data_IF_144148993689
#
_entry.id   IF_144148993689
#
_cell.length_a   1.000
_cell.length_b   1.000
_cell.length_c   1.000
_cell.angle_alpha   90.00
_cell.angle_beta   90.00
_cell.angle_gamma   90.00
#
_symmetry.space_group_name_H-M   'P 1'
#
loop_
_entity.id
_entity.type
_entity.pdbx_description
1 polymer ?
#
# COMPACT_ATOMS: atom_id res chain seq x y z
N UNK A 1 -0.67 -23.65 22.83
CA UNK A 1 0.29 -23.74 21.88
C UNK A 1 0.39 -24.60 20.46
N UNK A 2 0.68 -23.57 20.09
CA UNK A 2 0.81 -24.26 18.51
C UNK A 2 -0.49 -24.24 17.56
N UNK A 3 -0.96 -23.36 16.94
CA UNK A 3 -1.79 -23.48 15.70
C UNK A 3 -1.17 -22.93 14.81
N UNK A 4 -0.28 -23.50 13.61
CA UNK A 4 0.16 -22.75 12.33
C UNK A 4 -0.68 -21.51 12.07
N UNK A 5 -0.72 -21.01 12.23
CA UNK A 5 -1.59 -19.72 11.09
C UNK A 5 -1.80 -18.35 12.02
N UNK A 6 -1.34 -18.04 13.46
CA UNK A 6 -1.35 -16.78 14.21
C UNK A 6 -0.34 -16.91 14.92
N UNK A 7 0.18 -15.71 14.30
CA UNK A 7 1.27 -15.42 15.66
C UNK A 7 1.00 -14.82 16.83
N UNK A 8 1.24 -15.88 17.68
CA UNK A 8 1.09 -15.26 18.95
C UNK A 8 2.45 -14.83 20.09
N UNK A 9 2.17 -13.81 21.11
CA UNK A 9 2.99 -13.36 21.46
C UNK A 9 2.46 -13.20 22.95
N UNK A 10 3.10 -13.91 23.61
CA UNK A 10 3.00 -14.20 25.33
C UNK A 10 3.43 -12.66 25.90
N UNK A 11 2.17 -12.39 26.92
CA UNK A 11 2.42 -10.69 27.19
C UNK A 11 1.71 -10.70 27.96
N UNK A 12 1.74 -9.55 29.03
CA UNK A 12 0.74 -8.98 30.11
C UNK A 12 0.09 -7.97 29.13
N UNK A 13 -1.29 -7.66 29.84
CA UNK A 13 -2.35 -6.50 29.65
C UNK A 13 -1.64 -5.61 30.36
N UNK A 14 -1.01 -4.68 29.54
CA UNK A 14 -0.71 -3.20 30.15
C UNK A 14 -1.64 -2.13 30.89
N UNK A 15 -1.06 -1.29 31.96
CA UNK A 15 -2.05 -0.56 32.70
C UNK A 15 -1.65 0.61 32.31
N UNK A 16 -2.96 0.94 31.92
CA UNK A 16 -3.41 2.63 31.52
C UNK A 16 -3.35 3.23 32.48
N UNK A 17 -2.28 4.87 32.74
CA UNK A 17 -2.72 5.49 33.55
C UNK A 17 -3.34 6.53 32.93
N UNK A 18 -3.47 7.73 33.46
CA UNK A 18 -4.48 9.14 33.23
C UNK A 18 -3.42 9.91 32.11
N UNK A 19 -1.93 9.39 31.35
CA UNK A 19 -1.25 10.08 31.08
C UNK A 19 -0.20 9.39 30.00
N UNK A 20 0.06 9.72 28.78
CA UNK A 20 0.78 9.00 27.84
C UNK A 20 2.61 8.87 28.55
N UNK A 21 3.31 8.02 27.71
CA UNK A 21 4.27 7.72 28.29
C UNK A 21 5.54 8.66 28.45
N UNK A 22 5.14 9.94 27.40
CA UNK A 22 5.79 11.42 27.84
C UNK A 22 5.08 12.23 28.77
N UNK A 23 4.12 11.63 29.30
CA UNK A 23 3.35 12.45 30.49
C UNK A 23 2.36 12.96 30.33
N UNK A 24 1.82 13.29 29.22
CA UNK A 24 0.78 14.24 28.23
C UNK A 24 -0.52 13.46 29.05
N UNK A 25 -1.44 14.22 29.42
CA UNK A 25 -2.80 14.12 30.18
C UNK A 25 -3.59 13.44 28.56
N UNK A 26 -4.37 12.63 29.02
CA UNK A 26 -5.50 12.19 28.01
C UNK A 26 -6.85 12.31 28.55
N UNK A 27 -8.06 12.03 27.93
CA UNK A 27 -9.44 12.12 27.91
C UNK A 27 -10.23 10.00 28.31
N UNK A 28 -8.99 9.21 26.76
CA UNK A 28 -9.22 8.05 27.39
C UNK A 28 -8.27 7.60 26.53
N UNK A 29 -8.10 6.21 26.74
CA UNK A 29 -6.62 5.24 26.70
C UNK A 29 -7.27 3.59 26.41
N UNK A 30 -7.05 3.08 25.38
CA UNK A 30 -7.37 1.79 24.65
C UNK A 30 -6.41 1.38 24.62
N UNK A 31 -6.01 -0.52 24.94
CA UNK A 31 -4.67 -0.90 24.55
C UNK A 31 -5.29 -2.35 23.77
N UNK A 32 -5.11 -2.21 22.53
CA UNK A 32 -5.39 -3.33 21.67
C UNK A 32 -4.00 -4.99 21.62
N UNK A 33 -4.07 -5.87 21.96
CA UNK A 33 -2.94 -6.82 21.89
C UNK A 33 -2.90 -8.00 20.53
N UNK A 34 -1.72 -7.50 19.90
CA UNK A 34 -1.40 -7.98 18.41
C UNK A 34 -2.19 -9.64 18.33
N UNK A 35 -1.94 -10.37 19.19
CA UNK A 35 -2.77 -11.33 19.45
C UNK A 35 -4.45 -11.34 18.91
N UNK A 36 -4.89 -10.42 18.90
CA UNK A 36 -6.34 -10.38 18.90
C UNK A 36 -6.11 -10.14 17.38
N UNK A 37 -5.66 -8.97 16.65
CA UNK A 37 -5.13 -8.39 15.21
C UNK A 37 -5.35 -9.96 14.89
N UNK A 38 -3.64 -10.66 15.39
CA UNK A 38 -3.11 -12.06 14.23
C UNK A 38 -4.86 -13.05 14.25
N UNK A 39 -5.28 -13.07 15.64
CA UNK A 39 -6.54 -14.10 15.45
C UNK A 39 -7.70 -13.63 14.71
N UNK A 40 -7.91 -12.52 14.50
CA UNK A 40 -9.30 -11.87 13.27
C UNK A 40 -8.15 -12.18 11.86
N UNK A 41 -6.92 -11.94 11.76
CA UNK A 41 -6.28 -12.12 10.58
C UNK A 41 -6.07 -13.25 10.09
N UNK A 42 -6.34 -14.25 10.91
CA UNK A 42 -6.12 -16.16 10.79
C UNK A 42 -7.31 -16.49 10.26
N UNK A 43 -8.60 -15.69 10.86
CA UNK A 43 -10.13 -15.78 11.06
C UNK A 43 -10.34 -15.69 9.41
N UNK A 44 -10.01 -14.52 8.54
CA UNK A 44 -10.49 -14.21 7.66
C UNK A 44 -9.66 -14.94 6.48
N UNK A 45 -8.46 -15.10 6.77
CA UNK A 45 -7.66 -16.57 6.01
C UNK A 45 -8.48 -17.76 5.96
N UNK A 46 -8.75 -18.07 7.38
CA UNK A 46 -9.72 -19.28 6.66
C UNK A 46 -10.73 -18.96 6.22
N UNK A 47 -11.17 -17.75 6.23
CA UNK A 47 -12.22 -17.72 5.74
C UNK A 47 -12.89 -17.27 3.67
N UNK A 48 -11.65 -17.36 3.02
CA UNK A 48 -11.05 -17.37 2.05
C UNK A 48 -11.26 -16.25 1.70
N UNK A 49 -10.89 -14.42 2.45
CA UNK A 49 -11.28 -13.20 2.33
C UNK A 49 -9.99 -12.83 1.96
N UNK A 50 -8.36 -13.67 1.79
CA UNK A 50 -7.45 -13.12 1.76
C UNK A 50 -6.92 -13.70 0.29
N UNK A 51 -7.47 -14.61 -0.50
CA UNK A 51 -7.55 -15.08 -1.64
C UNK A 51 -8.31 -14.08 -2.52
N UNK A 52 -7.39 -13.54 -3.75
CA UNK A 52 -7.58 -12.53 -4.62
C UNK A 52 -7.70 -13.28 -6.06
N UNK A 53 -8.88 -12.94 -6.98
CA UNK A 53 -8.84 -13.02 -8.09
C UNK A 53 -8.88 -11.77 -9.16
N UNK A 54 -8.25 -11.61 -9.64
CA UNK A 54 -8.16 -10.18 -10.39
C UNK A 54 -8.84 -10.45 -11.86
N UNK A 55 -9.69 -9.93 -12.77
CA UNK A 55 -9.91 -10.87 -14.44
C UNK A 55 -9.80 -9.56 -14.86
N UNK A 56 -9.29 -10.12 -16.55
CA UNK A 56 -8.91 -9.17 -17.32
C UNK A 56 -9.48 -7.37 -17.42
N UNK A 57 -8.94 -6.54 -17.60
CA UNK A 57 -9.72 -5.45 -18.10
C UNK A 57 -10.07 -4.39 -16.53
N UNK A 58 -9.67 -5.09 -15.57
CA UNK A 58 -9.74 -4.54 -14.07
C UNK A 58 -8.81 -3.44 -13.79
N UNK A 59 -7.43 -3.38 -14.61
CA UNK A 59 -6.34 -2.90 -14.75
C UNK A 59 -6.07 -2.24 -15.89
N UNK A 60 -6.08 -1.16 -16.23
CA UNK A 60 -6.51 -0.55 -17.62
C UNK A 60 -4.77 -0.89 -18.59
N UNK A 61 -3.69 -0.86 -16.73
CA UNK A 61 -2.57 -0.85 -17.52
C UNK A 61 -2.22 -2.29 -17.67
N UNK A 62 -2.63 -3.35 -17.06
CA UNK A 62 -2.01 -4.38 -17.16
C UNK A 62 -2.27 -5.31 -18.73
N UNK A 63 -2.14 -4.68 -19.41
CA UNK A 63 -2.02 -5.15 -20.70
C UNK A 63 -1.22 -6.25 -21.33
N UNK A 64 -1.42 -6.74 -22.41
CA UNK A 64 -0.51 -7.15 -23.27
C UNK A 64 0.94 -6.58 -23.35
N UNK A 65 0.24 -5.04 -24.12
CA UNK A 65 1.41 -4.36 -24.36
C UNK A 65 2.26 -3.93 -23.34
N UNK A 66 1.55 -3.87 -22.35
CA UNK A 66 2.42 -3.30 -20.80
C UNK A 66 2.95 -4.55 -20.29
N UNK A 67 3.20 -5.90 -20.88
CA UNK A 67 3.59 -6.96 -20.33
C UNK A 67 4.37 -7.24 -21.37
N UNK A 68 4.50 -6.63 -22.89
CA UNK A 68 5.01 -7.30 -24.31
C UNK A 68 6.64 -6.50 -24.05
N UNK A 69 6.65 -5.31 -23.07
CA UNK A 69 8.43 -4.70 -22.91
C UNK A 69 9.18 -5.94 -22.60
N UNK A 70 8.50 -6.99 -22.04
CA UNK A 70 8.93 -7.94 -21.13
C UNK A 70 8.88 -9.38 -21.63
N UNK A 71 7.74 -9.56 -23.19
CA UNK A 71 7.84 -10.98 -23.53
C UNK A 71 9.00 -11.17 -24.82
N UNK A 72 9.40 -12.42 -24.60
CA UNK A 72 10.45 -12.64 -25.97
C UNK A 72 9.66 -12.31 -27.25
N UNK A 73 10.41 -11.93 -28.32
CA UNK A 73 9.98 -11.55 -29.32
C UNK A 73 9.63 -13.00 -30.37
N UNK A 74 9.16 -13.97 -29.73
CA UNK A 74 8.41 -15.07 -30.33
C UNK A 74 7.39 -15.69 -29.40
N UNK A 75 6.64 -14.70 -28.50
CA UNK A 75 5.95 -14.59 -27.39
C UNK A 75 4.39 -14.87 -28.50
N UNK A 76 3.88 -15.94 -28.17
CA UNK A 76 2.27 -16.05 -29.07
C UNK A 76 1.56 -14.90 -27.84
N UNK A 77 1.69 -13.87 -27.53
CA UNK A 77 0.59 -13.17 -26.60
C UNK A 77 0.34 -11.73 -27.62
N UNK A 78 -1.14 -11.72 -28.69
CA UNK A 78 -1.19 -10.76 -28.65
C UNK A 78 -1.78 -9.76 -28.42
N UNK A 79 -2.00 -8.61 -29.00
CA UNK A 79 -2.33 -6.97 -28.05
C UNK A 79 -4.11 -7.54 -27.73
N UNK A 80 -4.80 -8.68 -28.51
CA UNK A 80 -5.71 -8.94 -28.15
C UNK A 80 -6.20 -9.84 -27.16
N UNK A 81 -5.21 -10.34 -26.57
CA UNK A 81 -5.14 -11.19 -25.03
C UNK A 81 -5.63 -10.94 -24.14
N UNK A 82 -6.07 -11.09 -23.18
CA UNK A 82 -6.58 -11.25 -21.74
C UNK A 82 -5.94 -12.20 -20.91
N UNK A 83 -5.58 -10.99 -19.62
CA UNK A 83 -4.21 -11.26 -18.37
C UNK A 83 -5.20 -11.06 -17.07
N UNK A 84 -5.16 -12.13 -16.43
CA UNK A 84 -5.51 -12.29 -15.29
C UNK A 84 -4.64 -12.35 -14.27
N UNK A 85 -4.78 -12.20 -13.00
CA UNK A 85 -4.23 -12.52 -12.25
C UNK A 85 -4.75 -12.98 -10.47
N UNK A 86 -3.93 -14.06 -10.52
CA UNK A 86 -4.73 -14.56 -9.17
C UNK A 86 -3.76 -14.28 -7.58
N UNK A 87 -4.30 -14.46 -6.75
CA UNK A 87 -3.22 -14.58 -5.44
C UNK A 87 -3.74 -15.35 -4.74
N UNK A 88 -2.86 -16.39 -4.24
CA UNK A 88 -3.23 -17.73 -3.88
C UNK A 88 -2.33 -17.97 -2.43
N UNK A 89 -2.58 -17.25 -1.27
CA UNK A 89 -1.59 -16.90 0.17
C UNK A 89 -1.97 -18.66 0.59
N UNK A 90 -0.65 -19.04 1.03
CA UNK A 90 -0.61 -20.49 1.72
C UNK A 90 -0.39 -20.76 3.26
N UNK A 91 -0.29 -18.91 3.69
CA UNK A 91 -0.25 -18.68 5.34
C UNK A 91 -0.90 -17.69 5.26
N UNK A 92 -1.92 -17.02 7.00
CA UNK A 92 -2.04 -16.07 6.97
C UNK A 92 -1.34 -15.46 7.32
N UNK A 93 -1.97 -13.69 6.81
CA UNK A 93 -1.29 -12.67 7.42
C UNK A 93 -1.23 -12.71 8.42
N UNK A 94 0.05 -11.57 9.02
CA UNK A 94 0.01 -11.32 10.98
C UNK A 94 1.17 -10.49 10.85
N UNK A 95 0.79 -9.41 12.36
CA UNK A 95 1.36 -8.18 12.74
C UNK A 95 2.15 -9.02 13.48
N UNK A 96 3.47 -7.82 13.55
CA UNK A 96 4.43 -7.58 14.53
C UNK A 96 4.79 -6.55 14.97
N UNK A 97 4.38 -5.88 16.19
CA UNK A 97 4.53 -4.59 16.73
C UNK A 97 5.74 -4.13 17.32
N UNK A 98 6.35 -2.93 16.67
CA UNK A 98 7.74 -2.50 17.16
C UNK A 98 7.74 -1.54 17.40
N UNK A 99 8.53 -0.81 18.99
CA UNK A 99 8.55 -0.23 19.53
C UNK A 99 9.97 1.01 18.97
N UNK A 100 9.27 1.31 17.65
CA UNK A 100 10.20 2.51 17.09
C UNK A 100 9.01 3.58 16.97
N UNK A 101 9.85 4.77 16.42
CA UNK A 101 9.92 6.07 16.35
C UNK A 101 9.00 5.78 14.73
N UNK A 102 8.32 5.51 14.17
CA UNK A 102 7.85 5.89 12.82
C UNK A 102 6.58 4.66 12.58
N UNK A 103 6.77 3.37 11.99
CA UNK A 103 5.85 2.74 11.85
C UNK A 103 5.69 1.39 13.24
N UNK A 104 4.23 1.39 13.71
CA UNK A 104 3.83 0.47 14.68
C UNK A 104 3.73 -0.11 14.72
N UNK A 105 4.43 -0.95 13.38
CA UNK A 105 4.89 -2.19 13.27
C UNK A 105 5.34 -2.81 11.64
N UNK A 106 4.99 -4.31 11.89
CA UNK A 106 5.10 -4.60 10.20
C UNK A 106 3.85 -6.03 10.15
N UNK A 107 3.30 -5.40 9.17
CA UNK A 107 2.59 -6.43 8.23
C UNK A 107 3.19 -7.49 7.18
N UNK A 108 2.94 -8.64 8.04
CA UNK A 108 4.15 -9.83 7.64
C UNK A 108 2.93 -11.02 6.51
N UNK A 109 3.21 -11.24 5.81
CA UNK A 109 2.65 -12.44 4.85
C UNK A 109 3.79 -13.30 4.14
N UNK A 110 3.87 -14.54 4.53
CA UNK A 110 4.35 -15.80 4.16
C UNK A 110 3.76 -16.91 2.94
N UNK A 111 4.62 -17.29 2.29
CA UNK A 111 4.27 -17.94 1.30
C UNK A 111 3.17 -17.28 0.36
N UNK A 112 3.15 -16.51 -0.15
CA UNK A 112 2.03 -15.65 -1.00
C UNK A 112 2.22 -16.36 -2.59
N UNK A 113 0.91 -17.03 -3.05
CA UNK A 113 1.77 -17.37 -4.22
C UNK A 113 0.66 -16.50 -5.30
N UNK A 114 1.26 -15.79 -6.11
CA UNK A 114 0.89 -15.02 -7.20
C UNK A 114 0.96 -15.57 -8.57
N UNK A 115 -0.39 -15.59 -9.24
CA UNK A 115 -0.21 -16.00 -10.35
C UNK A 115 -0.92 -15.57 -11.89
N UNK A 116 0.11 -15.70 -13.03
CA UNK A 116 -0.42 -14.66 -13.76
C UNK A 116 -1.17 -15.75 -15.18
N UNK A 117 -2.30 -15.54 -15.27
CA UNK A 117 -2.93 -16.59 -16.42
C UNK A 117 -3.21 -15.36 -17.42
N UNK A 118 -3.06 -15.98 -18.66
CA UNK A 118 -3.63 -15.61 -20.27
C UNK A 118 -4.73 -16.39 -20.43
N UNK A 119 -5.45 -15.64 -20.90
CA UNK A 119 -7.39 -15.98 -21.95
C UNK A 119 -6.67 -15.84 -23.02
N UNK A 120 -6.71 -16.69 -23.78
CA UNK A 120 -7.05 -16.71 -25.32
C UNK A 120 -8.31 -16.95 -25.96
N UNK A 121 -9.11 -16.05 -26.77
CA UNK A 121 -10.51 -16.38 -26.98
C UNK A 121 -10.42 -17.93 -28.07
N UNK A 122 -9.25 -18.21 -28.55
CA UNK A 122 -9.34 -19.82 -29.06
C UNK A 122 -9.48 -20.71 -27.52
N UNK A 123 -8.45 -20.95 -26.84
CA UNK A 123 -8.44 -21.49 -25.43
C UNK A 123 -9.83 -22.04 -24.62
N UNK A 124 -11.14 -20.47 -25.01
CA UNK A 124 -11.47 -20.73 -24.01
C UNK A 124 -11.61 -20.71 -22.57
N UNK A 125 -10.57 -21.06 -21.54
CA UNK A 125 -10.03 -20.77 -20.48
C UNK A 125 -8.73 -20.13 -20.59
N UNK A 126 -8.34 -19.98 -19.09
CA UNK A 126 -7.41 -18.89 -18.79
C UNK A 126 -6.26 -20.26 -18.24
N UNK A 127 -4.79 -20.22 -19.00
CA UNK A 127 -4.09 -20.56 -18.74
C UNK A 127 -2.57 -19.90 -18.22
N UNK A 128 -2.20 -20.23 -16.99
CA UNK A 128 -1.09 -20.11 -16.12
C UNK A 128 0.02 -19.49 -17.05
N UNK A 129 0.77 -18.57 -17.24
CA UNK A 129 1.88 -18.06 -18.11
C UNK A 129 2.89 -18.20 -16.93
N UNK A 130 2.64 -17.85 -15.73
CA UNK A 130 3.87 -18.29 -14.94
C UNK A 130 3.36 -17.64 -13.24
N UNK A 131 3.93 -18.42 -12.70
CA UNK A 131 3.68 -18.21 -10.38
C UNK A 131 5.02 -18.00 -10.02
N UNK A 132 4.75 -17.09 -8.86
CA UNK A 132 5.89 -16.96 -7.95
C UNK A 132 5.21 -16.94 -6.47
N UNK A 133 6.21 -17.69 -5.88
CA UNK A 133 5.89 -17.93 -4.30
C UNK A 133 6.67 -16.70 -3.78
N UNK A 134 6.41 -15.46 -2.90
CA UNK A 134 7.18 -14.60 -2.37
C UNK A 134 6.70 -14.63 -0.55
N UNK A 135 7.61 -14.10 0.33
CA UNK A 135 7.13 -13.48 1.32
C UNK A 135 7.06 -12.11 1.24
N UNK A 136 6.56 -11.16 2.21
CA UNK A 136 5.95 -10.03 2.30
C UNK A 136 6.27 -9.35 3.61
N UNK A 137 6.64 -8.34 3.48
CA UNK A 137 6.44 -7.22 4.94
C UNK A 137 6.26 -6.37 4.46
N UNK A 138 5.89 -5.15 5.22
CA UNK A 138 5.44 -3.89 4.79
C UNK A 138 4.91 -3.30 6.14
N UNK A 139 5.80 -2.33 6.50
CA UNK A 139 5.82 -1.21 8.18
C UNK A 139 4.20 -0.61 7.55
N UNK A 140 3.86 -0.63 8.78
CA UNK A 140 2.55 -0.20 8.79
C UNK A 140 2.23 0.80 9.91
N UNK A 141 2.01 1.92 10.07
CA UNK A 141 1.07 2.80 10.47
C UNK A 141 0.17 3.22 11.06
N UNK A 142 0.04 4.16 12.32
CA UNK A 142 -1.75 4.20 12.77
C UNK A 142 -2.18 5.28 13.18
N UNK A 143 -2.98 5.41 12.72
CA UNK A 143 -3.92 6.81 12.45
C UNK A 143 -4.93 6.82 13.26
N UNK A 144 -5.63 8.12 13.36
CA UNK A 144 -7.16 8.52 13.80
C UNK A 144 -8.28 8.66 12.01
N UNK A 145 -9.21 8.24 11.87
CA UNK A 145 -10.23 8.87 10.40
C UNK A 145 -10.88 9.97 10.72
N UNK A 146 -11.29 10.68 9.73
CA UNK A 146 -12.07 11.80 10.13
C UNK A 146 -13.60 11.59 11.60
N UNK A 147 -13.77 10.44 11.60
CA UNK A 147 -14.80 10.04 12.28
C UNK A 147 -14.46 9.82 13.58
N UNK A 148 -12.71 9.60 14.16
CA UNK A 148 -12.69 9.15 15.16
C UNK A 148 -12.48 7.84 15.45
N UNK A 149 -12.11 6.85 14.38
CA UNK A 149 -11.74 5.55 13.96
C UNK A 149 -10.38 5.41 14.11
N UNK A 150 -9.86 4.14 14.33
CA UNK A 150 -9.04 3.33 14.12
C UNK A 150 -8.15 3.34 12.68
N UNK A 151 -7.40 4.18 12.41
CA UNK A 151 -6.90 3.89 10.78
C UNK A 151 -5.79 2.86 10.73
N UNK A 152 -5.09 1.91 9.55
CA UNK A 152 -4.10 1.76 9.55
C UNK A 152 -3.56 1.43 8.07
N UNK A 153 -2.23 2.55 8.61
CA UNK A 153 -2.16 3.17 6.84
C UNK A 153 -0.86 2.75 6.27
N UNK A 154 -0.80 1.99 5.35
CA UNK A 154 1.00 1.64 4.83
C UNK A 154 1.08 2.53 3.78
N UNK A 155 2.08 3.05 4.08
CA UNK A 155 2.74 4.85 3.34
C UNK A 155 4.43 4.34 3.00
N UNK A 156 5.06 3.31 3.47
CA UNK A 156 6.02 2.46 3.08
C UNK A 156 5.99 1.32 2.03
N UNK A 157 7.12 1.48 1.12
CA UNK A 157 7.33 0.06 0.14
C UNK A 157 7.52 -1.05 1.00
N UNK A 158 6.51 -1.97 0.60
CA UNK A 158 7.03 -3.48 1.04
C UNK A 158 8.47 -4.06 1.15
N UNK A 159 8.61 -4.89 1.51
CA UNK A 159 10.36 -5.82 1.41
C UNK A 159 9.03 -6.75 1.23
N UNK A 160 9.75 -7.30 -0.11
CA UNK A 160 9.91 -8.63 -0.85
C UNK A 160 10.57 -9.38 -1.17
N UNK A 161 10.26 -10.58 -0.49
CA UNK A 161 11.64 -11.65 -0.88
C UNK A 161 10.61 -12.92 -1.51
N UNK A 162 11.67 -13.38 -2.78
CA UNK A 162 11.10 -14.32 -3.61
C UNK A 162 11.45 -15.53 -3.02
N UNK A 163 10.45 -16.68 -2.65
CA UNK A 163 10.99 -18.21 -2.41
C UNK A 163 11.17 -18.98 -3.19
N UNK A 164 10.42 -18.94 -4.22
CA UNK A 164 10.13 -20.04 -5.57
C UNK A 164 9.41 -19.58 -6.68
N UNK A 165 9.80 -19.67 -7.61
CA UNK A 165 9.41 -19.46 -9.03
C UNK A 165 8.67 -20.91 -9.86
N UNK A 166 7.79 -20.74 -10.38
CA UNK A 166 7.06 -21.74 -11.18
C UNK A 166 7.07 -21.82 -12.39
N UNK A 167 8.35 -22.35 -12.73
CA UNK A 167 8.99 -22.86 -13.74
C UNK A 167 7.96 -23.80 -14.95
N UNK A 168 6.90 -24.57 -14.59
CA UNK A 168 5.71 -25.27 -15.35
C UNK A 168 5.33 -24.22 -15.87
N UNK A 169 5.05 -22.79 -15.70
CA UNK A 169 4.20 -21.94 -16.88
C UNK A 169 4.62 -21.97 -18.02
N UNK A 170 3.74 -21.53 -18.92
CA UNK A 170 3.81 -21.58 -20.36
C UNK A 170 5.37 -20.83 -20.85
N UNK A 171 5.46 -19.70 -19.91
CA UNK A 171 7.08 -19.12 -20.11
C UNK A 171 8.21 -19.54 -19.18
N UNK A 172 9.69 -19.46 -19.84
CA UNK A 172 11.17 -19.90 -19.17
C UNK A 172 11.03 -18.45 -18.23
N UNK A 173 10.78 -17.90 -16.52
CA UNK A 173 11.29 -16.98 -16.62
C UNK A 173 12.71 -17.23 -15.69
N UNK A 174 13.20 -15.74 -15.94
CA UNK A 174 14.68 -15.71 -15.29
C UNK A 174 14.53 -14.63 -13.54
N UNK A 175 15.39 -15.48 -13.21
CA UNK A 175 14.94 -14.86 -11.35
C UNK A 175 15.02 -13.28 -11.43
N UNK A 176 16.04 -12.64 -12.13
CA UNK A 176 15.72 -11.20 -11.70
C UNK A 176 14.42 -10.76 -12.46
N UNK A 177 13.87 -11.08 -13.47
CA UNK A 177 12.56 -10.51 -14.31
C UNK A 177 11.44 -10.77 -13.09
N UNK A 178 11.67 -11.64 -12.25
CA UNK A 178 10.55 -12.12 -11.27
C UNK A 178 10.14 -10.77 -10.50
N UNK A 179 11.77 -10.79 -9.66
CA UNK A 179 11.96 -9.38 -9.15
C UNK A 179 11.58 -7.98 -9.20
N UNK A 180 12.02 -7.95 -11.09
CA UNK A 180 11.26 -6.93 -11.30
C UNK A 180 9.72 -6.79 -11.53
N UNK A 181 9.49 -7.96 -11.82
CA UNK A 181 7.90 -7.71 -12.03
C UNK A 181 7.01 -7.40 -10.71
N UNK A 182 7.55 -8.24 -9.12
CA UNK A 182 7.50 -7.55 -8.43
C UNK A 182 7.34 -6.16 -7.94
N UNK A 183 8.65 -5.47 -7.49
CA UNK A 183 8.65 -4.39 -8.10
C UNK A 183 7.62 -3.03 -8.43
N UNK A 184 6.93 -4.13 -9.80
CA UNK A 184 6.69 -3.25 -10.72
C UNK A 184 5.26 -3.49 -10.42
N UNK A 185 4.25 -4.31 -10.02
CA UNK A 185 3.11 -4.73 -9.94
C UNK A 185 2.34 -4.43 -8.20
N UNK A 186 3.41 -4.60 -7.45
CA UNK A 186 3.00 -4.56 -5.77
C UNK A 186 2.54 -2.84 -5.35
N UNK A 187 3.25 -1.53 -6.05
CA UNK A 187 2.55 -0.56 -5.58
C UNK A 187 1.11 -0.46 -6.10
N UNK A 188 0.85 -1.50 -7.12
CA UNK A 188 -0.63 -1.01 -7.95
C UNK A 188 -1.57 -1.85 -7.08
N UNK A 189 -1.09 -3.19 -6.82
CA UNK A 189 -1.59 -3.99 -5.46
C UNK A 189 -2.14 -3.69 -4.00
N UNK A 190 -0.90 -2.65 -3.54
CA UNK A 190 -0.90 -2.38 -2.07
C UNK A 190 -1.46 -1.32 -1.82
N UNK A 191 -2.39 -0.37 -2.44
CA UNK A 191 -3.50 0.83 -2.09
C UNK A 191 -4.45 -0.19 -1.97
N UNK A 192 -5.19 -1.37 -2.40
CA UNK A 192 -6.12 -2.14 -3.01
C UNK A 192 -6.21 -3.38 -1.33
N UNK A 193 -5.05 -3.53 -1.32
CA UNK A 193 -4.93 -4.50 0.01
C UNK A 193 -5.29 -4.04 1.12
N UNK A 194 -4.61 -2.42 1.48
CA UNK A 194 -5.04 -1.44 2.36
C UNK A 194 -6.21 -0.97 2.43
N UNK A 195 -6.71 -0.46 1.53
CA UNK A 195 -8.59 -0.35 1.19
C UNK A 195 -9.40 -1.77 1.67
N UNK A 196 -9.07 -2.96 1.36
CA UNK A 196 -9.67 -3.78 2.20
C UNK A 196 -9.34 -4.56 3.59
N UNK A 197 -8.04 -3.99 3.89
CA UNK A 197 -7.64 -3.94 5.26
C UNK A 197 -9.05 -2.94 6.15
N UNK A 198 -9.60 -2.62 5.85
CA UNK A 198 -10.66 -1.72 6.45
C UNK A 198 -10.43 -1.32 7.98
N UNK A 199 -10.41 -0.18 8.28
CA UNK A 199 -10.78 0.67 9.88
C UNK A 199 -11.03 -0.09 10.47
N UNK A 200 -10.33 -0.25 11.20
CA UNK A 200 -11.32 -1.10 12.56
C UNK A 200 -12.14 0.19 13.20
N UNK A 201 -13.50 -0.03 13.15
CA UNK A 201 -14.66 0.71 14.34
C UNK A 201 -14.09 0.86 15.52
N UNK A 202 -13.78 1.82 15.89
CA UNK A 202 -13.45 2.31 17.59
C UNK A 202 -15.45 2.58 18.01
N UNK A 203 -15.61 2.32 19.25
CA UNK A 203 -16.90 2.30 19.18
C UNK A 203 -17.15 4.12 19.83
N UNK A 204 -18.10 4.49 19.40
CA UNK A 204 -18.05 5.89 19.39
C UNK A 204 -18.44 5.79 21.27
N UNK A 205 -18.30 6.89 21.73
CA UNK A 205 -18.60 7.42 23.12
C UNK A 205 -19.75 8.09 23.27
N UNK A 206 -21.18 8.17 23.00
CA UNK A 206 -22.03 9.72 23.30
C UNK A 206 -22.34 10.70 22.04
N UNK A 207 -22.14 11.83 23.09
CA UNK A 207 -21.98 12.93 21.77
C UNK A 207 -20.82 13.51 21.48
N UNK A 208 -19.87 12.22 21.39
CA UNK A 208 -18.08 12.77 21.41
C UNK A 208 -17.66 12.22 20.55
N UNK A 209 -16.55 12.75 19.34
CA UNK A 209 -15.90 11.76 18.68
C UNK A 209 -14.45 11.90 19.44
N UNK A 210 -13.75 10.61 18.98
CA UNK A 210 -12.71 9.98 19.39
C UNK A 210 -11.53 10.54 18.80
N UNK A 211 -10.65 11.49 19.30
CA UNK A 211 -9.73 11.84 18.71
C UNK A 211 -8.59 11.11 19.05
N UNK A 212 -7.59 10.60 18.11
CA UNK A 212 -6.13 10.28 18.89
C UNK A 212 -5.15 10.89 18.25
N UNK A 213 -4.48 11.12 19.22
CA UNK A 213 -3.43 12.10 19.90
C UNK A 213 -2.12 11.45 20.04
N UNK A 214 -2.41 9.99 20.72
CA UNK A 214 -0.80 9.81 20.68
C UNK A 214 -0.86 7.61 20.65
N UNK A 215 0.16 7.02 20.34
CA UNK A 215 0.10 5.77 20.45
C UNK A 215 1.85 5.49 20.49
N UNK A 216 1.68 4.21 20.93
CA UNK A 216 2.53 3.27 21.70
C UNK A 216 2.51 1.72 21.75
N UNK A 217 3.94 1.35 21.76
CA UNK A 217 3.74 0.01 22.07
C UNK A 217 4.17 -0.33 23.37
N UNK A 218 3.40 -0.83 23.60
CA UNK A 218 3.18 -1.82 25.12
C UNK A 218 3.33 -2.85 25.68
N UNK A 219 4.09 -3.41 26.88
CA UNK A 219 3.55 -4.50 27.39
C UNK A 219 5.27 -5.33 27.37
N UNK A 220 5.68 -6.02 28.15
CA UNK A 220 7.09 -6.63 28.24
C UNK A 220 8.01 -7.49 27.38
N UNK A 221 6.35 -7.64 26.08
CA UNK A 221 6.74 -8.60 24.76
C UNK A 221 6.58 -7.58 24.07
N UNK A 222 6.16 -5.92 23.77
CA UNK A 222 6.00 -5.47 22.77
C UNK A 222 4.64 -5.91 22.14
N UNK A 223 3.78 -6.43 22.65
CA UNK A 223 2.68 -7.20 22.24
C UNK A 223 0.75 -6.64 22.47
N UNK A 224 1.42 -5.36 22.60
CA UNK A 224 0.27 -4.49 22.56
C UNK A 224 0.23 -3.15 22.15
N UNK A 225 -0.51 -2.81 21.14
CA UNK A 225 -0.87 -1.49 20.65
C UNK A 225 -2.07 -0.33 21.74
N UNK A 226 -1.00 0.21 22.21
CA UNK A 226 -1.62 1.04 22.97
C UNK A 226 -1.95 2.45 22.42
N UNK A 227 -3.04 3.07 22.73
CA UNK A 227 -3.84 4.68 21.91
C UNK A 227 -4.40 5.21 23.25
N UNK A 228 -3.91 6.22 22.52
CA UNK A 228 -4.72 7.85 24.28
C UNK A 228 -5.03 8.46 22.88
N UNK A 229 -6.07 9.59 23.60
CA UNK A 229 -6.54 10.99 23.16
C UNK A 229 -7.66 11.13 24.19
N UNK A 230 -8.04 12.34 23.04
CA UNK A 230 -8.76 13.62 23.42
C UNK A 230 -10.61 12.96 23.19
N UNK A 231 -11.73 13.49 24.02
CA UNK A 231 -13.26 13.47 23.12
C UNK A 231 -13.36 14.86 23.21
N UNK A 232 -13.71 14.59 21.76
CA UNK A 232 -13.86 16.16 21.11
C UNK A 232 -15.48 15.96 21.15
N UNK A 233 -16.49 17.36 21.58
CA UNK A 233 -17.80 16.96 21.27
C UNK A 233 -18.19 17.19 20.19
N UNK A 234 -19.24 16.40 19.32
CA UNK A 234 -19.36 16.42 17.87
C UNK A 234 -19.85 17.79 17.26
N UNK A 235 -20.70 18.48 17.95
CA UNK A 235 -20.77 19.90 18.31
C UNK A 235 -19.33 20.76 17.70
N UNK A 236 -18.67 20.62 18.24
CA UNK A 236 -17.67 21.54 18.26
C UNK A 236 -16.69 21.13 16.47
N UNK A 237 -16.81 19.75 16.07
CA UNK A 237 -16.36 19.51 14.86
C UNK A 237 -16.77 19.52 13.96
N UNK A 238 -18.16 19.63 14.31
CA UNK A 238 -19.29 19.83 13.26
C UNK A 238 -19.25 21.47 12.12
N UNK A 239 -19.34 22.01 13.55
CA UNK A 239 -18.82 23.74 13.64
C UNK A 239 -18.00 24.71 13.19
N UNK A 240 -16.80 23.46 13.23
CA UNK A 240 -14.91 24.16 12.69
C UNK A 240 -14.89 24.12 11.21
N UNK A 241 -15.03 25.44 10.96
CA UNK A 241 -14.10 25.71 9.54
C UNK A 241 -13.34 24.59 8.62
N UNK A 242 -13.80 24.39 7.06
CA UNK A 242 -12.90 23.57 6.64
C UNK A 242 -11.32 24.64 6.20
N UNK A 243 -10.08 23.71 6.35
CA UNK A 243 -9.03 24.01 5.55
C UNK A 243 -9.17 24.26 4.57
N UNK A 244 -7.93 24.81 3.68
CA UNK A 244 -7.44 24.89 2.31
C UNK A 244 -5.99 24.26 1.88
N UNK A 245 -6.01 23.42 0.82
CA UNK A 245 -4.67 22.65 0.71
C UNK A 245 -4.26 23.82 -0.46
N UNK A 246 -2.96 23.82 -0.50
CA UNK A 246 -2.08 24.75 -1.71
C UNK A 246 -0.84 23.40 -2.05
N UNK A 247 -0.80 23.20 -3.40
CA UNK A 247 0.40 22.22 -3.43
C UNK A 247 1.26 23.60 -4.32
N UNK A 248 2.13 23.20 -4.02
CA UNK A 248 3.90 24.34 -3.69
C UNK A 248 4.06 23.98 -5.02
N UNK A 249 4.89 22.92 -5.28
CA UNK A 249 5.87 22.56 -6.48
C UNK A 249 5.46 21.11 -6.83
N UNK A 250 5.97 20.74 -7.93
CA UNK A 250 5.83 19.25 -8.12
C UNK A 250 7.17 18.73 -9.31
N UNK A 251 8.07 18.15 -8.62
CA UNK A 251 9.29 17.56 -8.95
C UNK A 251 9.13 16.23 -9.52
N UNK A 252 8.88 16.29 -11.11
CA UNK A 252 9.10 14.67 -11.86
C UNK A 252 10.94 14.34 -11.74
N UNK A 253 11.49 13.39 -11.76
CA UNK A 253 12.80 12.42 -12.20
C UNK A 253 12.60 11.40 -12.75
N UNK A 254 13.38 10.75 -13.43
CA UNK A 254 13.82 9.95 -14.06
C UNK A 254 14.19 8.96 -13.61
N UNK A 255 13.34 7.21 -14.02
CA UNK A 255 13.80 6.38 -13.39
C UNK A 255 14.64 5.49 -14.41
N UNK A 256 15.82 4.79 -13.91
CA UNK A 256 16.47 3.51 -14.65
C UNK A 256 16.08 2.34 -14.04
N UNK A 257 15.49 1.43 -14.54
CA UNK A 257 14.92 0.02 -14.21
C UNK A 257 15.66 -1.21 -15.06
N UNK A 258 16.35 -2.01 -14.57
CA UNK A 258 17.09 -2.74 -14.94
C UNK A 258 15.97 -3.98 -15.47
N UNK A 259 15.75 -4.30 -16.66
CA UNK A 259 15.01 -5.81 -17.68
C UNK A 259 15.48 -6.73 -17.93
N UNK A 260 15.31 -8.20 -17.16
CA UNK A 260 15.83 -9.15 -18.06
C UNK A 260 14.84 -9.49 -19.02
N UNK A 261 15.69 -10.44 -19.51
CA UNK A 261 15.03 -11.01 -20.94
C UNK A 261 15.63 -12.38 -21.03
N UNK A 262 14.44 -13.35 -22.00
CA UNK A 262 15.81 -14.48 -21.88
C UNK A 262 15.31 -14.53 -23.46
N UNK A 263 16.64 -15.21 -24.11
CA UNK A 263 16.40 -15.62 -25.60
C UNK A 263 15.74 -17.28 -25.76
N UNK A 264 15.80 -17.36 -26.73
CA UNK A 264 15.14 -18.77 -27.32
C UNK A 264 16.20 -20.22 -26.98
N UNK A 265 17.11 -20.04 -26.31
CA UNK A 265 18.38 -20.53 -25.62
C UNK A 265 19.02 -20.33 -24.53
N UNK A 266 17.63 -20.34 -24.17
CA UNK A 266 17.83 -19.91 -22.06
C UNK A 266 18.91 -19.42 -21.67
N UNK A 267 19.28 -18.27 -22.47
CA UNK A 267 20.27 -17.14 -21.97
C UNK A 267 19.65 -15.81 -21.43
N UNK A 268 19.70 -15.27 -20.56
CA UNK A 268 19.95 -14.42 -19.95
C UNK A 268 20.76 -13.32 -20.20
N UNK A 269 19.78 -12.00 -20.86
CA UNK A 269 19.73 -10.77 -21.21
C UNK A 269 19.82 -10.06 -20.47
N UNK A 270 20.59 -8.52 -19.65
CA UNK A 270 19.84 -7.28 -19.15
C UNK A 270 19.81 -6.41 -19.67
N UNK A 271 18.67 -5.31 -20.30
CA UNK A 271 19.08 -4.10 -21.04
C UNK A 271 18.33 -3.00 -19.41
N UNK A 272 19.05 -2.00 -19.63
CA UNK A 272 18.29 -0.88 -18.39
C UNK A 272 17.10 -0.07 -19.78
N UNK A 273 15.98 -0.09 -18.85
CA UNK A 273 15.24 1.10 -19.30
C UNK A 273 15.36 2.00 -18.70
N UNK A 274 14.47 3.16 -18.99
CA UNK A 274 14.70 4.61 -18.56
C UNK A 274 13.01 4.68 -18.59
N UNK A 275 11.97 5.02 -17.61
CA UNK A 275 11.04 5.59 -17.40
C UNK A 275 11.09 7.19 -17.04
N UNK A 276 10.84 8.02 -17.91
CA UNK A 276 10.68 9.62 -17.65
C UNK A 276 9.79 9.76 -16.50
N UNK A 277 10.14 10.75 -15.58
CA UNK A 277 9.42 11.04 -14.42
C UNK A 277 8.82 10.01 -13.92
N UNK A 278 9.06 8.72 -13.52
CA UNK A 278 9.32 7.78 -13.24
C UNK A 278 9.25 7.79 -11.32
N UNK A 279 9.89 9.38 -10.74
CA UNK A 279 9.60 9.60 -9.52
C UNK A 279 8.82 10.78 -9.44
N UNK A 280 7.75 10.77 -8.46
CA UNK A 280 7.36 12.12 -8.58
C UNK A 280 7.45 12.84 -7.38
N UNK A 281 7.97 13.92 -6.67
CA UNK A 281 7.58 14.73 -5.69
C UNK A 281 6.94 16.30 -5.26
N UNK A 282 5.97 15.85 -4.37
CA UNK A 282 4.95 17.12 -4.02
C UNK A 282 4.75 17.62 -2.74
N UNK A 283 5.45 18.93 -3.18
CA UNK A 283 5.22 19.81 -1.72
C UNK A 283 3.75 20.28 -1.98
N UNK A 284 3.27 20.17 -0.33
CA UNK A 284 2.49 20.46 -0.06
C UNK A 284 2.21 21.77 1.33
N UNK A 285 1.06 22.39 1.08
CA UNK A 285 0.57 23.49 1.89
C UNK A 285 -0.79 23.69 2.30
N UNK A 286 -0.93 24.65 3.39
CA UNK A 286 -2.36 24.96 3.51
C UNK A 286 -2.92 25.41 4.54
N UNK A 287 -4.18 26.60 3.93
CA UNK A 287 -4.44 27.31 5.50
C UNK A 287 -5.18 27.06 6.62
N UNK A 288 -4.52 26.80 7.51
CA UNK A 288 -5.46 26.62 8.77
C UNK A 288 -6.66 27.48 9.28
N UNK A 289 -7.83 27.52 9.32
CA UNK A 289 -8.39 28.31 9.85
C UNK A 289 -8.15 28.63 11.38
N UNK A 290 -7.88 27.84 11.79
CA UNK A 290 -7.90 27.75 13.21
C UNK A 290 -6.57 27.27 13.66
N UNK A 291 -5.40 27.87 13.78
CA UNK A 291 -3.44 27.31 13.41
C UNK A 291 -3.05 27.46 14.75
N UNK A 292 -4.04 28.18 15.89
CA UNK A 292 -3.63 28.30 17.67
C UNK A 292 -4.26 26.65 18.04
N UNK A 293 -5.11 26.02 17.07
CA UNK A 293 -5.40 24.45 17.70
C UNK A 293 -4.25 23.47 17.20
N UNK A 294 -3.59 23.85 16.42
CA UNK A 294 -2.56 22.75 15.69
C UNK A 294 -2.39 23.03 14.03
N UNK A 295 -1.06 22.00 13.76
CA UNK A 295 -1.18 22.34 12.04
C UNK A 295 -2.06 21.31 11.44
N UNK A 296 -1.81 21.70 10.05
CA UNK A 296 -2.99 20.41 9.24
C UNK A 296 -2.38 19.30 9.24
N UNK A 297 -3.20 18.57 8.64
CA UNK A 297 -2.94 16.97 8.24
C UNK A 297 -3.02 16.58 7.18
N UNK A 298 -2.99 16.10 6.26
CA UNK A 298 -2.61 15.69 5.31
C UNK A 298 -2.49 14.31 4.69
N UNK A 299 -3.69 13.67 3.40
CA UNK A 299 -3.94 12.53 3.15
C UNK A 299 -3.64 12.92 1.65
N UNK A 300 -3.41 11.70 0.50
CA UNK A 300 -3.35 11.87 -0.74
C UNK A 300 -3.63 10.46 -1.18
N UNK A 301 -4.28 10.14 -2.36
CA UNK A 301 -4.90 9.23 -3.21
C UNK A 301 -3.76 9.03 -4.55
N UNK A 302 -3.69 8.01 -4.88
CA UNK A 302 -3.19 8.06 -6.58
C UNK A 302 -4.22 7.01 -7.45
N UNK A 303 -4.60 7.81 -8.36
CA UNK A 303 -5.48 6.95 -9.38
C UNK A 303 -6.77 6.46 -9.19
N UNK A 304 -6.71 7.15 -7.83
CA UNK A 304 -8.75 6.87 -7.49
C UNK A 304 -8.23 5.55 -6.87
N UNK A 305 -7.11 5.37 -6.25
CA UNK A 305 -7.16 4.16 -5.52
C UNK A 305 -7.17 4.46 -3.96
N UNK A 306 -6.72 3.98 -3.29
CA UNK A 306 -7.05 3.91 -1.42
C UNK A 306 -6.61 4.99 -0.77
N UNK A 307 -7.04 5.50 -0.09
CA UNK A 307 -6.36 6.98 0.58
C UNK A 307 -5.43 6.51 1.87
N UNK A 308 -4.33 7.36 1.50
CA UNK A 308 -2.94 7.13 2.42
C UNK A 308 -3.52 7.80 4.06
N UNK A 309 -3.37 7.35 4.91
CA UNK A 309 -3.45 7.71 6.64
C UNK A 309 -3.78 9.51 6.09
N UNK A 310 -4.10 9.61 6.97
CA UNK A 310 -3.79 11.22 7.97
C UNK A 310 -2.51 11.54 8.05
N UNK A 311 -1.61 12.38 8.27
CA UNK A 311 -0.44 12.59 9.02
C UNK A 311 0.39 14.05 8.75
N UNK A 312 0.57 14.54 9.85
CA UNK A 312 1.28 15.85 9.37
C UNK A 312 2.57 15.57 7.91
N UNK A 313 2.45 16.36 7.53
CA UNK A 313 3.61 16.23 6.21
C UNK A 313 3.51 17.62 5.29
N UNK A 314 5.06 17.86 4.96
CA UNK A 314 4.74 18.76 3.88
C UNK A 314 5.30 18.58 2.26
N UNK A 315 5.71 17.15 2.34
CA UNK A 315 5.99 16.63 0.85
C UNK A 315 5.29 15.26 0.98
N UNK A 316 5.34 14.84 -0.29
CA UNK A 316 4.55 13.34 -0.94
C UNK A 316 5.38 13.31 -2.00
N UNK A 317 5.92 11.80 -1.45
CA UNK A 317 6.97 11.06 -2.56
C UNK A 317 6.66 9.95 -2.83
N UNK A 318 6.43 10.27 -4.10
CA UNK A 318 5.85 9.02 -5.07
C UNK A 318 6.89 8.42 -5.69
N UNK A 319 7.28 6.59 -6.10
CA UNK A 319 8.03 6.27 -6.44
C UNK A 319 7.77 5.19 -8.07
N UNK A 320 8.47 4.74 -8.86
CA UNK A 320 8.87 3.46 -9.22
C UNK A 320 6.32 3.63 -10.16
N UNK A 321 6.29 4.72 -10.66
CA UNK A 321 4.98 5.50 -11.30
C UNK A 321 5.09 4.28 -12.55
N UNK A 322 4.00 4.19 -13.22
CA UNK A 322 3.61 3.21 -14.55
C UNK A 322 3.80 4.14 -15.58
N UNK A 323 3.95 3.62 -17.00
CA UNK A 323 3.71 4.54 -18.08
C UNK A 323 2.37 5.25 -18.10
N UNK A 324 2.11 6.32 -18.31
CA UNK A 324 0.45 6.84 -18.48
C UNK A 324 0.07 7.79 -17.57
N UNK A 325 -0.92 8.46 -17.58
CA UNK A 325 -1.45 9.16 -16.56
C UNK A 325 -1.72 8.72 -15.17
N UNK A 326 -1.02 9.92 -14.38
CA UNK A 326 -1.31 9.78 -13.21
C UNK A 326 -2.24 10.72 -12.56
N UNK A 327 -2.95 10.45 -11.88
CA UNK A 327 -3.72 11.63 -10.92
C UNK A 327 -3.35 11.46 -9.15
N UNK A 328 -2.83 12.16 -8.77
CA UNK A 328 -2.84 12.20 -7.24
C UNK A 328 -3.35 13.48 -6.36
N UNK A 329 -4.28 12.80 -5.64
CA UNK A 329 -5.55 14.16 -5.36
C UNK A 329 -5.40 14.20 -3.69
N UNK A 330 -5.19 15.36 -3.21
CA UNK A 330 -4.75 15.26 -1.65
C UNK A 330 -5.34 16.32 -1.01
N UNK A 331 -5.88 16.13 0.39
CA UNK A 331 -6.74 16.63 0.66
C UNK A 331 -6.39 16.88 2.51
N UNK A 332 -6.54 18.13 2.41
CA UNK A 332 -6.26 18.61 4.36
C UNK A 332 -7.38 18.22 5.42
N UNK A 333 -7.42 18.42 6.56
CA UNK A 333 -8.20 18.43 7.78
C UNK A 333 -7.18 19.18 8.56
N UNK A 334 -8.14 19.32 9.70
CA UNK A 334 -7.51 20.38 10.69
C UNK A 334 -7.94 19.43 11.87
N UNK A 335 -6.91 19.78 12.93
CA UNK A 335 -6.96 18.77 14.30
C UNK A 335 -8.38 18.84 14.98
N UNK A 336 -9.68 19.50 14.28
CA UNK A 336 -10.95 19.50 15.01
C UNK A 336 -11.42 19.00 13.99
N UNK A 337 -10.48 17.72 13.17
CA UNK A 337 -11.11 16.22 12.37
C UNK A 337 -12.25 16.93 11.07
N UNK A 338 -12.09 18.44 10.94
CA UNK A 338 -12.80 18.82 9.62
C UNK A 338 -12.15 18.85 8.62
N UNK A 339 -12.44 18.37 7.25
CA UNK A 339 -11.72 17.94 6.25
C UNK A 339 -11.96 19.45 5.31
N UNK A 340 -10.80 19.25 4.41
CA UNK A 340 -11.30 19.96 3.22
C UNK A 340 -12.81 19.65 2.71
N UNK A 341 -13.29 20.71 1.64
CA UNK A 341 -14.34 20.20 1.09
C UNK A 341 -13.91 19.50 -0.47
N UNK A 342 -13.03 20.01 -1.30
CA UNK A 342 -12.51 19.81 -2.59
C UNK A 342 -11.11 19.71 -2.34
N UNK A 343 -10.62 18.43 -2.39
CA UNK A 343 -8.88 18.38 -2.87
C UNK A 343 -8.48 18.85 -4.04
N UNK A 344 -7.55 19.21 -3.72
CA UNK A 344 -6.80 19.42 -5.04
C UNK A 344 -6.31 18.45 -5.70
N UNK A 345 -6.10 18.21 -6.94
CA UNK A 345 -5.92 16.96 -7.87
C UNK A 345 -4.41 17.59 -8.70
N UNK A 346 -3.40 17.12 -8.91
CA UNK A 346 -2.14 17.06 -9.21
C UNK A 346 -2.15 15.75 -10.36
N UNK A 347 -1.93 16.41 -11.71
CA UNK A 347 -1.96 15.18 -12.72
C UNK A 347 -0.42 15.40 -13.32
N UNK A 348 0.57 14.34 -14.24
CA UNK A 348 1.47 14.11 -14.51
C UNK A 348 1.25 12.92 -15.58
N UNK A 349 2.26 12.91 -16.37
CA UNK A 349 2.22 11.90 -17.10
C UNK A 349 3.83 11.26 -17.17
N UNK A 350 3.68 9.62 -16.98
CA UNK A 350 4.63 9.01 -17.27
C UNK A 350 5.15 8.53 -18.68
N UNK A 351 6.22 8.04 -18.73
CA UNK A 351 6.45 7.57 -20.36
C UNK A 351 8.38 6.79 -20.31
N UNK A 352 7.67 5.60 -21.07
CA UNK A 352 9.02 4.35 -21.36
C UNK A 352 9.81 5.32 -22.18
N UNK A 353 11.14 5.83 -22.00
CA UNK A 353 12.05 6.28 -23.14
C UNK A 353 11.91 5.37 -24.34
N UNK A 354 11.76 5.39 -25.60
CA UNK A 354 12.35 4.73 -26.65
C UNK A 354 13.62 4.31 -26.50
N UNK A 355 13.95 3.55 -27.01
CA UNK A 355 15.28 3.29 -27.30
C UNK A 355 15.64 3.68 -28.53
N UNK A 356 16.65 5.12 -28.61
CA UNK A 356 16.70 5.59 -29.94
C UNK A 356 17.52 4.79 -31.23
N UNK A 357 16.58 4.08 -32.41
CA UNK A 357 16.85 3.30 -33.16
C UNK A 357 18.23 3.81 -33.95
N UNK A 358 19.08 3.90 -33.95
CA UNK A 358 19.85 4.54 -34.19
C UNK A 358 19.79 4.01 -36.14
N UNK A 359 19.40 4.82 -36.77
CA UNK A 359 19.38 4.65 -38.59
C UNK A 359 20.49 4.55 -38.80
N UNK A 360 21.05 3.32 -39.51
CA UNK A 360 22.38 2.72 -40.08
C UNK A 360 21.81 3.20 -41.23
N UNK A 361 22.66 4.75 -41.15
CA UNK A 361 22.75 5.46 -42.96
C UNK A 361 23.95 4.20 -43.65
N UNK A 362 23.22 3.58 -44.75
CA UNK A 362 24.16 2.81 -45.71
C UNK A 362 25.43 4.21 -46.30
#
# INVERSE_FOLDING_TARGET
PGALGSLYVEGETPTMGATTPDGEPFHFGASISSNVINQALHAAHEAGVTTMDISPGFYANATPDGIAVYTPADSEIDSADQIGMRIEPASAPYIKLMPADGAAGVFAWYDVKLTFDLYKAEWGEYRTLFGVTFNLEVPFEVNSTEDGFLSIGIEQLPIIYITETDATGMILLPPGFINSTLDFFMPAVMPRLAEKLKVVPLPRIYEHTLYMRDFWIAGSGNNNLSLAGDLIPVSVTQAAAAPSTTVEDVVTEDVTVEVESVNELGVVTSNAVTVNNGEVTIDIDGLNPNPDLGFLEYRYRVDGGGWSIWKRRDEIRLSRLLAGEHNVEVCSRTPLLKRELSCPVVTFTTEVAQEATEEATE
#
